data_IF_514613482873
#
_entry.id   IF_514613482873
#
_cell.length_a   1.000
_cell.length_b   1.000
_cell.length_c   1.000
_cell.angle_alpha   90.00
_cell.angle_beta   90.00
_cell.angle_gamma   90.00
#
_symmetry.space_group_name_H-M   'P 1'
#
loop_
_entity.id
_entity.type
_entity.pdbx_description
1 polymer ?
#
# COMPACT_ATOMS: atom_id res chain seq x y z
N UNK A 1 35.68 26.31 -3.82
CA UNK A 1 34.63 26.83 -5.37
C UNK A 1 34.54 25.57 -5.92
N UNK A 2 35.61 24.37 -5.70
CA UNK A 2 35.38 23.59 -6.61
C UNK A 2 34.91 21.86 -5.56
N UNK A 3 34.61 22.10 -4.52
CA UNK A 3 34.38 21.44 -3.66
C UNK A 3 32.33 21.23 -3.61
N UNK A 4 31.72 22.38 -4.24
CA UNK A 4 30.57 22.53 -3.77
C UNK A 4 29.52 21.92 -4.82
N UNK A 5 30.44 22.21 -6.43
CA UNK A 5 29.85 21.67 -7.55
C UNK A 5 29.31 20.20 -7.18
N UNK A 6 30.86 19.44 -6.45
CA UNK A 6 30.75 18.07 -6.26
C UNK A 6 29.84 17.45 -5.39
N UNK A 7 29.67 17.82 -4.21
CA UNK A 7 28.58 17.70 -3.53
C UNK A 7 26.92 17.65 -4.08
N UNK A 8 26.82 19.05 -4.79
CA UNK A 8 25.36 19.02 -5.36
C UNK A 8 25.20 17.95 -6.78
N UNK A 9 26.08 17.36 -7.11
CA UNK A 9 26.02 16.14 -8.37
C UNK A 9 26.24 15.13 -7.61
N UNK A 10 26.54 15.08 -6.25
CA UNK A 10 26.68 13.77 -5.52
C UNK A 10 25.10 13.57 -4.82
N UNK A 11 24.31 14.73 -4.39
CA UNK A 11 23.51 14.99 -4.05
C UNK A 11 21.88 14.39 -5.05
N UNK A 12 22.22 14.78 -6.55
CA UNK A 12 21.47 14.49 -7.41
C UNK A 12 21.31 12.91 -8.34
N UNK A 13 22.61 12.53 -7.74
CA UNK A 13 23.12 11.42 -7.88
C UNK A 13 22.28 10.07 -7.11
N UNK A 14 21.83 10.56 -5.50
CA UNK A 14 21.60 10.30 -4.22
C UNK A 14 19.95 10.04 -4.68
N UNK A 15 19.46 11.35 -5.13
CA UNK A 15 18.18 11.86 -5.27
C UNK A 15 17.53 10.75 -6.70
N UNK A 16 18.58 10.33 -7.48
CA UNK A 16 18.42 9.57 -8.76
C UNK A 16 17.90 8.31 -7.91
N UNK A 17 19.21 7.81 -7.46
CA UNK A 17 19.03 6.44 -6.15
C UNK A 17 18.03 6.17 -5.91
N UNK A 18 17.45 7.40 -4.99
CA UNK A 18 16.12 7.28 -4.21
C UNK A 18 14.61 6.99 -4.68
N UNK A 19 15.09 7.66 -6.23
CA UNK A 19 13.64 7.43 -6.71
C UNK A 19 13.68 5.95 -7.39
N UNK A 20 14.66 5.03 -7.69
CA UNK A 20 15.08 4.20 -8.50
C UNK A 20 14.48 3.25 -7.75
N UNK A 21 14.57 3.28 -5.64
CA UNK A 21 14.35 2.42 -4.96
C UNK A 21 12.95 2.90 -4.21
N UNK A 22 12.91 3.78 -5.27
CA UNK A 22 11.20 4.42 -4.72
C UNK A 22 10.52 3.02 -5.54
N UNK A 23 10.47 3.29 -6.69
CA UNK A 23 10.04 2.61 -8.34
C UNK A 23 10.02 1.16 -7.43
N UNK A 24 11.35 0.41 -7.74
CA UNK A 24 11.41 -0.95 -7.12
C UNK A 24 10.96 -1.42 -5.74
N UNK A 25 10.72 -0.68 -4.76
CA UNK A 25 10.04 -0.38 -3.49
C UNK A 25 8.08 -0.54 -3.87
N UNK A 26 7.53 -0.01 -4.71
CA UNK A 26 6.03 0.24 -5.06
C UNK A 26 5.59 -1.40 -5.87
N UNK A 27 6.64 -1.30 -7.31
CA UNK A 27 6.83 -3.19 -7.58
C UNK A 27 6.47 -4.21 -6.77
N UNK A 28 7.65 -4.41 -5.47
CA UNK A 28 7.76 -5.09 -4.95
C UNK A 28 6.30 -5.20 -3.64
N UNK A 29 5.55 -4.20 -3.42
CA UNK A 29 4.68 -3.76 -2.68
C UNK A 29 3.60 -4.53 -3.52
N UNK A 30 3.45 -4.48 -4.76
CA UNK A 30 2.83 -4.46 -5.52
C UNK A 30 2.43 -6.43 -5.31
N UNK A 31 3.37 -6.80 -5.98
CA UNK A 31 3.57 -7.89 -5.78
C UNK A 31 3.15 -8.98 -4.85
N UNK A 32 3.36 -8.10 -2.97
CA UNK A 32 3.37 -8.87 -1.96
C UNK A 32 1.44 -8.69 -2.11
N UNK A 33 0.80 -7.82 -2.09
CA UNK A 33 -0.82 -7.53 -2.13
C UNK A 33 -1.28 -8.28 -2.82
N UNK A 34 -0.62 -8.54 -4.01
CA UNK A 34 -1.10 -9.98 -4.90
C UNK A 34 -1.06 -11.18 -4.72
N UNK A 35 -0.01 -11.71 -3.56
CA UNK A 35 0.24 -12.70 -2.81
C UNK A 35 -0.89 -13.06 -1.68
N UNK A 36 -1.18 -11.48 -1.01
CA UNK A 36 -1.87 -12.11 0.07
C UNK A 36 -3.41 -11.81 -0.49
N UNK A 37 -3.73 -11.71 -1.97
CA UNK A 37 -5.08 -12.24 -2.53
C UNK A 37 -5.07 -13.48 -2.89
N UNK A 38 -4.08 -14.31 -3.22
CA UNK A 38 -4.15 -15.43 -3.51
C UNK A 38 -3.77 -15.84 -2.13
N UNK A 39 -3.03 -15.92 -0.91
CA UNK A 39 -3.44 -16.67 0.10
C UNK A 39 -4.91 -16.26 0.58
N UNK A 40 -5.53 -15.05 0.38
CA UNK A 40 -6.61 -14.82 1.23
C UNK A 40 -7.56 -16.17 0.00
N UNK A 41 -7.84 -16.30 -0.96
CA UNK A 41 -8.56 -16.95 -2.04
C UNK A 41 -8.13 -18.40 -1.37
N UNK A 42 -7.14 -19.07 -0.96
CA UNK A 42 -6.63 -20.63 -1.16
C UNK A 42 -7.13 -20.55 0.51
N UNK A 43 -6.81 -19.89 1.52
CA UNK A 43 -7.53 -19.94 2.71
C UNK A 43 -8.82 -20.21 3.04
N UNK A 44 -9.53 -19.07 2.11
CA UNK A 44 -10.56 -18.85 2.32
C UNK A 44 -11.68 -20.05 1.88
N UNK A 45 -10.95 -20.69 0.72
CA UNK A 45 -11.97 -21.48 0.05
C UNK A 45 -11.28 -22.77 0.61
N UNK A 46 -10.30 -23.01 1.07
CA UNK A 46 -9.86 -23.97 2.30
C UNK A 46 -10.98 -24.34 3.11
N UNK A 47 -11.00 -22.83 3.75
CA UNK A 47 -12.23 -23.08 5.27
C UNK A 47 -13.54 -23.24 4.69
N UNK A 48 -14.05 -22.90 3.69
CA UNK A 48 -15.64 -23.11 3.26
C UNK A 48 -15.66 -24.82 2.68
N UNK A 49 -14.58 -25.40 2.16
CA UNK A 49 -14.38 -26.72 1.82
C UNK A 49 -14.22 -27.83 3.06
N UNK A 50 -14.01 -27.27 4.41
CA UNK A 50 -13.87 -27.93 5.45
C UNK A 50 -15.27 -27.67 6.25
N UNK A 51 -15.75 -26.97 5.92
CA UNK A 51 -17.25 -26.03 6.41
C UNK A 51 -18.19 -27.00 6.12
N UNK A 52 -18.25 -27.35 4.50
CA UNK A 52 -19.08 -27.95 4.08
C UNK A 52 -19.15 -29.73 3.92
N UNK A 53 -17.90 -30.00 4.74
CA UNK A 53 -17.72 -31.37 5.14
C UNK A 53 -18.05 -31.82 6.18
N UNK A 54 -18.47 -30.60 7.19
CA UNK A 54 -18.53 -31.00 8.45
C UNK A 54 -20.14 -31.27 8.92
N UNK A 55 -21.32 -31.19 7.77
CA UNK A 55 -22.76 -30.65 7.92
C UNK A 55 -22.75 -31.95 7.98
N UNK A 56 -22.74 -32.90 8.12
CA UNK A 56 -23.39 -34.51 8.25
C UNK A 56 -24.00 -34.85 9.87
N UNK A 57 -23.46 -33.75 11.09
CA UNK A 57 -23.92 -34.15 11.88
C UNK A 57 -25.10 -32.74 12.47
N UNK A 58 -26.27 -32.97 12.55
CA UNK A 58 -27.13 -32.56 12.80
C UNK A 58 -26.87 -31.54 14.51
N UNK A 59 -26.61 -30.31 14.30
CA UNK A 59 -27.11 -29.05 15.07
C UNK A 59 -26.96 -27.41 14.47
N UNK A 60 -28.41 -26.94 14.05
CA UNK A 60 -27.87 -25.41 14.08
C UNK A 60 -26.98 -25.06 13.20
N UNK A 61 -26.13 -24.89 12.29
CA UNK A 61 -25.07 -24.89 11.51
C UNK A 61 -24.68 -23.58 10.86
N UNK A 62 -25.61 -22.55 11.18
CA UNK A 62 -25.59 -21.14 10.57
C UNK A 62 -24.32 -20.40 11.01
N UNK A 63 -23.82 -20.84 12.27
CA UNK A 63 -22.17 -20.11 12.92
C UNK A 63 -20.99 -20.63 11.97
N UNK A 64 -20.77 -21.74 11.48
CA UNK A 64 -19.73 -21.93 10.99
C UNK A 64 -19.57 -21.10 9.67
N UNK A 65 -20.43 -21.53 8.75
CA UNK A 65 -20.21 -20.48 7.52
C UNK A 65 -19.85 -19.05 7.54
N UNK A 66 -20.59 -18.59 8.73
CA UNK A 66 -20.10 -16.61 9.01
C UNK A 66 -18.44 -17.08 9.74
N UNK A 67 -18.33 -17.71 10.50
CA UNK A 67 -16.84 -17.89 10.78
C UNK A 67 -15.58 -17.63 9.84
N UNK A 68 -16.13 -18.63 8.51
CA UNK A 68 -14.93 -18.53 7.04
C UNK A 68 -14.56 -17.31 6.50
N UNK A 69 -15.71 -15.85 7.19
CA UNK A 69 -15.74 -14.27 7.05
C UNK A 69 -14.81 -13.89 6.96
N UNK A 70 -14.52 -14.25 8.39
CA UNK A 70 -13.03 -13.74 9.28
C UNK A 70 -11.75 -13.86 8.72
N UNK A 71 -11.76 -14.75 7.51
CA UNK A 71 -10.56 -14.78 6.77
C UNK A 71 -10.69 -13.66 5.85
N UNK A 72 -11.39 -13.42 4.99
CA UNK A 72 -10.83 -12.05 4.09
C UNK A 72 -11.18 -10.90 4.84
N UNK A 73 -11.66 -10.83 5.97
CA UNK A 73 -11.58 -9.81 6.87
C UNK A 73 -10.83 -9.36 7.55
N UNK A 74 -9.70 -10.29 7.70
CA UNK A 74 -8.22 -10.16 8.41
C UNK A 74 -7.13 -10.26 7.26
N UNK A 75 -7.54 -10.30 5.82
CA UNK A 75 -6.82 -10.29 4.42
C UNK A 75 -6.95 -8.90 4.23
N UNK A 76 -8.02 -8.09 3.99
CA UNK A 76 -8.77 -7.24 3.23
C UNK A 76 -7.52 -5.72 4.52
N UNK A 77 -7.83 -6.03 5.86
CA UNK A 77 -6.76 -5.49 6.85
C UNK A 77 -5.44 -5.55 6.65
N UNK A 78 -4.73 -6.29 6.42
CA UNK A 78 -3.17 -6.78 5.77
C UNK A 78 -3.16 -6.10 4.54
N UNK A 79 -3.78 -6.29 3.57
CA UNK A 79 -4.06 -5.73 2.55
C UNK A 79 -4.16 -3.95 2.26
N UNK A 80 -4.76 -3.32 2.98
CA UNK A 80 -4.81 -2.10 3.31
C UNK A 80 -3.20 -1.19 3.97
N UNK A 81 -2.95 -2.39 4.99
CA UNK A 81 -1.52 -1.93 5.64
C UNK A 81 -0.35 -1.68 4.69
N UNK A 82 -0.03 -2.66 3.71
CA UNK A 82 0.60 -2.64 2.62
C UNK A 82 0.15 -1.47 1.51
N UNK A 83 -1.29 -1.30 1.11
CA UNK A 83 -1.00 -0.30 0.69
C UNK A 83 -1.09 1.12 1.43
N UNK A 84 -0.87 1.13 2.46
CA UNK A 84 -0.43 2.35 3.27
C UNK A 84 0.67 2.68 2.93
N UNK A 85 1.48 1.47 2.84
CA UNK A 85 2.89 2.04 2.97
C UNK A 85 3.49 2.35 1.28
N UNK A 86 2.72 1.77 0.75
CA UNK A 86 3.04 1.78 -0.85
C UNK A 86 2.55 3.73 -1.57
N UNK A 87 1.12 4.08 -0.63
CA UNK A 87 1.11 5.39 -0.64
C UNK A 87 2.27 6.24 -0.36
N UNK A 88 2.33 5.45 0.83
CA UNK A 88 3.87 6.38 1.30
C UNK A 88 4.72 6.88 0.05
N UNK A 89 5.16 5.68 -0.48
CA UNK A 89 6.49 6.02 -1.26
C UNK A 89 6.01 6.78 -2.64
N UNK A 90 4.39 6.72 -2.81
CA UNK A 90 3.93 7.40 -4.45
C UNK A 90 4.36 8.55 -3.79
N UNK A 91 3.72 9.35 -2.55
CA UNK A 91 3.42 10.66 -2.17
C UNK A 91 5.13 10.92 -2.05
N UNK A 92 6.34 10.20 -1.82
CA UNK A 92 7.44 10.56 -2.02
C UNK A 92 7.64 11.12 -3.63
N UNK A 93 7.43 9.98 -4.05
CA UNK A 93 7.84 9.92 -5.54
C UNK A 93 6.83 11.42 -6.38
N UNK A 94 5.74 12.08 -5.66
CA UNK A 94 5.27 13.11 -6.41
C UNK A 94 5.65 14.39 -6.07
N UNK A 95 6.34 14.08 -4.44
CA UNK A 95 7.32 15.23 -4.04
C UNK A 95 8.60 15.68 -4.73
N UNK A 96 9.41 14.14 -5.47
CA UNK A 96 10.53 14.69 -6.11
C UNK A 96 10.34 15.12 -7.73
N UNK A 97 8.70 14.87 -7.91
CA UNK A 97 8.86 15.38 -9.39
C UNK A 97 8.34 16.78 -9.16
N UNK A 98 7.42 16.99 -8.17
CA UNK A 98 7.19 18.64 -8.04
C UNK A 98 8.35 19.52 -7.67
N UNK A 99 9.19 18.54 -6.97
CA UNK A 99 10.36 19.43 -6.97
C UNK A 99 10.86 19.71 -8.21
N UNK A 100 11.38 18.87 -8.68
CA UNK A 100 12.25 18.58 -10.36
C UNK A 100 10.81 19.87 -11.60
N UNK A 101 10.15 20.11 -11.22
CA UNK A 101 9.64 20.92 -11.78
C UNK A 101 9.18 22.17 -11.76
N UNK A 102 9.66 22.48 -10.20
CA UNK A 102 9.47 23.70 -9.79
C UNK A 102 10.46 24.72 -10.08
N UNK A 103 10.23 25.90 -9.74
CA UNK A 103 11.51 27.26 -9.67
C UNK A 103 12.19 26.71 -8.38
N UNK A 104 12.52 26.42 -7.80
CA UNK A 104 13.18 25.29 -6.71
C UNK A 104 14.37 24.74 -7.14
N UNK A 105 14.30 23.62 -8.48
CA UNK A 105 15.23 22.91 -9.09
C UNK A 105 16.04 24.01 -9.80
N UNK A 106 15.30 25.17 -10.47
CA UNK A 106 16.62 25.98 -11.69
C UNK A 106 17.58 26.92 -10.04
N UNK A 107 16.74 27.19 -8.97
CA UNK A 107 17.65 27.93 -7.85
C UNK A 107 18.66 27.03 -7.43
N UNK A 108 18.04 25.70 -7.31
CA UNK A 108 18.99 24.66 -6.37
C UNK A 108 20.24 24.57 -7.52
N UNK A 109 20.09 24.19 -8.74
CA UNK A 109 20.90 24.37 -10.08
C UNK A 109 22.01 25.82 -10.13
N UNK A 110 21.58 26.38 -9.98
CA UNK A 110 22.23 28.08 -10.16
C UNK A 110 23.19 28.19 -8.51
N UNK A 111 22.66 27.78 -7.76
CA UNK A 111 22.82 28.52 -6.04
C UNK A 111 23.90 26.90 -6.29
N UNK A 112 24.20 25.91 -6.90
CA UNK A 112 25.01 24.10 -6.25
C UNK A 112 24.26 24.13 -5.16
N UNK A 113 23.36 24.10 -4.64
CA UNK A 113 22.47 23.55 -3.86
C UNK A 113 21.39 23.28 -3.15
N UNK A 114 20.81 21.95 -2.82
CA UNK A 114 19.53 21.73 -2.84
C UNK A 114 18.85 22.62 -1.78
N UNK A 115 17.87 23.16 -2.45
CA UNK A 115 17.03 24.40 -1.79
C UNK A 115 15.14 24.10 -1.80
N UNK A 116 15.39 24.35 -0.20
CA UNK A 116 13.87 23.50 0.37
C UNK A 116 13.61 21.69 0.44
N UNK A 117 14.28 21.09 -0.67
CA UNK A 117 14.61 19.69 -0.90
C UNK A 117 15.21 18.63 0.49
N UNK A 118 14.75 17.96 1.14
CA UNK A 118 15.32 16.97 1.76
C UNK A 118 15.70 15.81 1.16
N UNK A 119 16.87 15.01 0.95
CA UNK A 119 16.87 14.03 0.33
C UNK A 119 17.42 12.36 1.44
N UNK A 120 16.66 11.76 0.83
CA UNK A 120 16.79 10.29 2.19
C UNK A 120 15.57 9.93 2.80
N UNK A 121 14.76 11.35 2.58
CA UNK A 121 13.54 11.25 2.99
C UNK A 121 12.10 10.10 2.35
N UNK A 122 12.93 8.79 2.64
CA UNK A 122 11.61 7.82 1.85
C UNK A 122 10.01 7.84 1.84
N UNK A 123 9.47 8.60 3.17
CA UNK A 123 8.82 8.38 3.79
C UNK A 123 7.85 9.80 3.51
N UNK A 124 8.57 10.79 3.32
CA UNK A 124 8.22 12.30 3.15
C UNK A 124 7.76 12.79 4.85
N UNK A 125 8.63 12.23 5.81
CA UNK A 125 8.19 12.74 7.27
C UNK A 125 9.08 13.71 7.60
N UNK A 126 9.77 14.20 6.92
CA UNK A 126 10.91 15.37 7.61
C UNK A 126 10.71 16.66 6.54
N UNK A 127 9.90 16.33 5.41
CA UNK A 127 9.03 17.30 4.86
C UNK A 127 8.01 18.23 5.67
N UNK A 128 7.72 19.01 5.26
CA UNK A 128 6.87 20.11 6.00
C UNK A 128 5.54 19.59 5.59
N UNK A 129 5.08 18.70 4.78
CA UNK A 129 4.21 18.46 4.94
C UNK A 129 3.41 17.24 4.98
N UNK A 130 3.58 16.82 6.49
CA UNK A 130 2.89 15.64 7.05
C UNK A 130 1.52 15.83 7.34
N UNK A 131 0.58 16.74 7.17
CA UNK A 131 -0.76 16.43 7.15
C UNK A 131 -1.10 16.48 5.91
N UNK A 132 -0.42 16.48 4.31
CA UNK A 132 -0.88 15.92 3.62
C UNK A 132 -0.53 14.68 3.25
N UNK A 133 0.39 14.05 3.67
CA UNK A 133 1.00 12.57 4.06
C UNK A 133 0.02 11.84 4.61
N UNK A 134 -0.67 12.43 5.98
CA UNK A 134 -1.72 12.10 6.80
C UNK A 134 -2.92 11.55 6.13
N UNK A 135 -3.23 12.97 5.51
CA UNK A 135 -4.63 12.38 4.34
C UNK A 135 -4.22 11.52 2.99
N UNK A 136 -3.15 11.19 2.64
CA UNK A 136 -3.36 10.75 1.42
C UNK A 136 -2.94 9.04 1.86
N UNK A 137 -2.21 9.40 3.11
CA UNK A 137 -1.96 7.96 3.58
C UNK A 137 -3.12 7.34 4.48
N UNK A 138 -4.34 7.32 4.70
CA UNK A 138 -5.38 7.58 5.53
C UNK A 138 -6.26 5.93 5.44
N UNK A 139 -6.19 5.06 6.28
CA UNK A 139 -6.03 3.38 6.00
C UNK A 139 -7.74 3.47 5.63
N UNK A 140 -8.69 4.26 6.26
CA UNK A 140 -9.81 3.87 6.04
C UNK A 140 -10.42 4.49 4.36
N UNK A 141 -9.32 5.54 3.84
CA UNK A 141 -9.97 5.60 2.82
C UNK A 141 -9.50 4.67 1.53
N UNK A 142 -7.91 3.79 2.43
CA UNK A 142 -7.39 2.72 1.62
C UNK A 142 -8.12 1.25 1.11
N UNK A 143 -9.15 1.11 2.72
CA UNK A 143 -9.49 -0.49 2.48
C UNK A 143 -10.79 0.19 2.08
N UNK A 144 -11.35 0.96 1.48
CA UNK A 144 -12.66 1.52 1.17
C UNK A 144 -12.53 1.72 -0.78
N UNK A 145 -10.84 1.16 -1.01
CA UNK A 145 -10.57 1.67 -2.74
C UNK A 145 -11.12 0.25 -2.98
N UNK A 146 -12.08 0.92 -4.65
CA UNK A 146 -12.90 -0.31 -5.21
C UNK A 146 -12.17 -1.23 -5.46
N UNK A 147 -10.66 -1.12 -5.92
CA UNK A 147 -10.13 -2.25 -5.85
C UNK A 147 -9.83 -3.50 -5.52
N UNK A 148 -9.87 -2.65 -3.77
CA UNK A 148 -9.60 -3.37 -2.37
C UNK A 148 -10.96 -3.57 -2.12
N UNK A 149 -12.13 -2.56 -1.96
CA UNK A 149 -13.20 -3.19 -1.13
C UNK A 149 -14.09 -4.56 -2.25
N UNK A 150 -13.72 -4.21 -3.69
CA UNK A 150 -14.79 -5.15 -4.30
C UNK A 150 -14.41 -6.63 -4.51
N UNK A 151 -12.92 -6.86 -3.71
CA UNK A 151 -12.50 -7.82 -3.74
C UNK A 151 -13.25 -8.87 -2.41
N UNK A 152 -12.29 -8.08 -1.49
CA UNK A 152 -12.47 -8.64 -0.25
C UNK A 152 -14.41 -8.57 0.43
N UNK A 153 -15.29 -7.68 -0.16
CA UNK A 153 -16.77 -7.83 -0.17
C UNK A 153 -16.78 -8.95 -0.81
N UNK A 154 -16.68 -9.15 -2.12
CA UNK A 154 -17.25 -10.63 -3.19
C UNK A 154 -16.82 -11.88 -2.47
N UNK A 155 -16.04 -11.80 -1.93
CA UNK A 155 -15.88 -12.97 -0.71
C UNK A 155 -16.93 -13.16 0.67
N UNK A 156 -16.49 -12.19 1.26
CA UNK A 156 -17.55 -12.00 2.43
C UNK A 156 -19.13 -12.29 2.37
N UNK A 157 -19.73 -12.16 0.79
CA UNK A 157 -20.81 -12.13 0.13
C UNK A 157 -20.77 -13.30 -0.22
N UNK A 158 -20.46 -14.23 -0.57
CA UNK A 158 -19.88 -15.22 -1.44
C UNK A 158 -20.29 -16.43 0.08
N UNK A 159 -19.29 -15.96 0.97
CA UNK A 159 -19.20 -16.87 2.59
C UNK A 159 -21.29 -16.77 3.00
N UNK A 160 -21.63 -15.66 2.83
CA UNK A 160 -22.95 -15.56 3.66
C UNK A 160 -24.34 -16.03 2.81
N UNK A 161 -24.10 -16.10 1.42
CA UNK A 161 -24.77 -16.59 0.62
C UNK A 161 -24.78 -18.15 0.64
N UNK A 162 -23.55 -18.87 1.04
CA UNK A 162 -23.19 -20.04 1.13
C UNK A 162 -23.82 -20.67 2.68
N UNK A 163 -23.98 -19.60 3.46
CA UNK A 163 -24.82 -19.92 4.80
C UNK A 163 -26.00 -19.67 4.87
N UNK A 164 -26.72 -19.62 3.70
CA UNK A 164 -27.95 -19.70 3.23
C UNK A 164 -28.54 -20.55 2.17
N UNK A 165 -27.69 -20.87 1.51
CA UNK A 165 -28.00 -21.83 0.64
C UNK A 165 -28.13 -23.51 1.34
N UNK A 166 -26.63 -23.64 2.36
CA UNK A 166 -26.35 -24.99 2.55
C UNK A 166 -27.39 -24.72 3.96
#
# INVERSE_FOLDING_TARGET
MENQGSAFYFQLEMLKKELDHLNSSIDKIDTITQSIKYWTIGLWGGAIVLALGKDNETTHFHGHYLSTTVIPLLFWFIDGWYRRIQRGFIFRVIQISKFLNSPDFTTSFEKQILVGFYIFDLRSRMSGNQQELLKFTNIWKILFFPSVAIFYIGLILCSIIASFIV
#
